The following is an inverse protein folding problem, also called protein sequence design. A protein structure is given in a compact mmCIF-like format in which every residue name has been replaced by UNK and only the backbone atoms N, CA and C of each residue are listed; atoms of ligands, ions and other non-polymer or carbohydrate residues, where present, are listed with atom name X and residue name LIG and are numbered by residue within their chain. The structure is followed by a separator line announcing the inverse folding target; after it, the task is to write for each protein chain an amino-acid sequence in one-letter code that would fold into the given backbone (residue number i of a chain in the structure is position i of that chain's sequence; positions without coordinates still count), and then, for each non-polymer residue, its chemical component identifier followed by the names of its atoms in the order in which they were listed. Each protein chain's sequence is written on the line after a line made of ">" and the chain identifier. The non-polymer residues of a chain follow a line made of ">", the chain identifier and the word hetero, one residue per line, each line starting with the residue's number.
data_IF_507697832903
#
_entry.id   IF_507697832903
#
_cell.length_a   1.000
_cell.length_b   1.000
_cell.length_c   1.000
_cell.angle_alpha   90.00
_cell.angle_beta   90.00
_cell.angle_gamma   90.00
#
_symmetry.space_group_name_H-M   'P 1'
#
loop_
_entity.id
_entity.type
_entity.pdbx_description
1 polymer ?
#
# COMPACT_ATOMS: atom_id res chain seq x y z
N UNK A 1 0.92 -26.25 22.05
CA UNK A 1 0.75 -24.94 23.53
C UNK A 1 2.13 -25.11 23.68
N UNK A 2 3.41 -23.35 23.03
CA UNK A 2 4.44 -23.65 23.17
C UNK A 2 4.79 -23.04 24.30
N UNK A 3 6.16 -23.88 25.05
CA UNK A 3 6.88 -23.59 26.07
C UNK A 3 8.16 -22.57 26.82
N UNK A 4 8.00 -21.70 27.52
CA UNK A 4 8.64 -20.79 27.63
C UNK A 4 9.87 -20.42 27.19
N UNK A 5 10.67 -21.87 26.99
CA UNK A 5 12.21 -21.51 26.44
C UNK A 5 12.28 -22.02 24.96
N UNK A 6 11.13 -22.34 24.29
CA UNK A 6 10.66 -21.92 22.82
C UNK A 6 10.18 -20.45 22.44
N UNK A 7 9.65 -19.52 23.30
CA UNK A 7 9.33 -18.16 23.10
C UNK A 7 10.38 -17.64 23.21
N UNK A 8 11.56 -17.89 23.92
CA UNK A 8 12.67 -17.14 24.35
C UNK A 8 13.36 -17.68 22.90
N UNK A 9 13.47 -18.43 22.66
CA UNK A 9 14.24 -18.76 21.39
C UNK A 9 13.81 -18.39 20.36
N UNK A 10 12.24 -18.35 19.67
CA UNK A 10 11.43 -18.23 18.64
C UNK A 10 10.42 -16.89 19.18
N UNK A 11 10.75 -15.90 18.93
CA UNK A 11 9.77 -14.65 19.87
C UNK A 11 7.81 -14.99 18.66
N UNK A 12 6.93 -14.24 19.30
CA UNK A 12 5.45 -14.15 18.53
C UNK A 12 6.19 -13.24 17.81
N UNK A 13 5.75 -13.60 16.04
CA UNK A 13 5.52 -12.63 15.05
C UNK A 13 4.36 -12.08 14.83
N UNK A 14 4.16 -10.88 14.43
CA UNK A 14 2.80 -9.81 14.08
C UNK A 14 3.01 -10.30 12.67
N UNK A 15 1.08 -10.69 12.09
CA UNK A 15 1.06 -10.37 10.50
C UNK A 15 1.41 -9.22 10.00
N UNK A 16 2.65 -8.75 8.75
CA UNK A 16 2.08 -7.39 8.50
C UNK A 16 0.88 -7.89 7.06
N UNK A 17 0.17 -6.12 7.65
CA UNK A 17 -1.02 -5.75 6.65
C UNK A 17 -0.36 -5.01 5.50
N UNK A 18 -0.73 -5.22 4.45
CA UNK A 18 -0.57 -4.68 3.17
C UNK A 18 -1.83 -3.36 3.17
N UNK A 19 -1.11 -2.16 2.51
CA UNK A 19 -2.22 -0.79 2.87
C UNK A 19 -3.22 -1.34 1.43
N UNK A 20 -4.50 -0.87 1.30
CA UNK A 20 -5.29 -1.01 0.46
C UNK A 20 -5.27 0.19 -1.14
N UNK A 21 -4.05 1.50 -0.32
CA UNK A 21 -3.84 2.35 -1.29
C UNK A 21 -2.48 2.72 -1.80
N UNK A 22 -0.85 1.97 -2.18
CA UNK A 22 -0.01 2.02 -1.16
C UNK A 22 0.94 2.97 -2.10
N UNK A 23 0.24 3.62 -3.33
CA UNK A 23 0.58 4.59 -3.97
C UNK A 23 0.61 6.24 -3.59
N UNK A 24 0.09 5.94 -2.71
CA UNK A 24 -0.39 7.15 -1.29
C UNK A 24 0.46 7.01 -0.40
N UNK A 25 1.21 6.37 -0.37
CA UNK A 25 2.24 5.93 0.40
C UNK A 25 3.75 6.47 0.07
N UNK A 26 4.05 6.45 -1.39
CA UNK A 26 5.21 6.55 -1.97
C UNK A 26 5.51 7.51 -2.26
N UNK A 27 6.30 8.52 -2.22
CA UNK A 27 7.14 9.73 -2.75
C UNK A 27 8.51 9.35 -3.85
N UNK A 28 8.39 10.68 -4.06
CA UNK A 28 9.85 10.78 -5.18
C UNK A 28 11.05 11.66 -4.99
N UNK A 29 12.23 11.36 -4.84
CA UNK A 29 12.58 12.71 -4.45
C UNK A 29 13.91 12.98 -5.71
N UNK A 30 13.23 13.78 -6.41
CA UNK A 30 14.17 14.35 -7.72
C UNK A 30 15.46 14.44 -7.79
N UNK A 31 16.14 15.21 -6.71
CA UNK A 31 17.55 15.13 -6.57
C UNK A 31 17.87 13.71 -6.36
N UNK A 32 17.42 13.50 -5.32
CA UNK A 32 18.30 11.51 -5.36
C UNK A 32 17.77 10.65 -5.92
N UNK A 33 16.99 10.73 -7.17
CA UNK A 33 16.58 9.38 -7.83
C UNK A 33 15.75 9.05 -7.34
N UNK A 34 15.39 8.98 -6.33
CA UNK A 34 14.93 7.52 -5.28
C UNK A 34 13.65 7.60 -4.79
N UNK A 35 12.57 6.62 -4.85
CA UNK A 35 11.75 6.23 -4.80
C UNK A 35 11.68 6.45 -2.61
N UNK A 36 10.77 7.02 -2.19
CA UNK A 36 10.36 7.55 -1.15
C UNK A 36 9.19 6.91 0.10
N UNK A 37 9.78 6.82 1.02
CA UNK A 37 7.86 6.19 1.76
C UNK A 37 7.67 7.60 2.43
N UNK A 38 6.57 8.10 2.06
CA UNK A 38 6.03 9.32 2.60
C UNK A 38 4.01 9.12 1.81
N UNK A 39 3.48 9.01 3.88
CA UNK A 39 2.30 9.22 3.85
C UNK A 39 1.48 10.54 3.30
N UNK A 40 0.21 10.32 2.32
CA UNK A 40 0.16 11.67 2.18
C UNK A 40 -1.48 11.00 1.85
N UNK A 41 -2.69 12.13 2.52
CA UNK A 41 -3.92 11.93 1.94
C UNK A 41 -4.42 11.77 0.70
N UNK A 42 -3.80 12.58 -0.15
CA UNK A 42 -3.58 12.76 -1.70
C UNK A 42 -2.47 13.59 -2.15
N UNK A 43 -2.66 12.73 -3.80
CA UNK A 43 -1.24 13.52 -4.83
C UNK A 43 -2.14 13.65 -6.15
N UNK A 44 -1.09 15.11 -6.51
CA UNK A 44 -1.01 15.65 -7.59
C UNK A 44 -1.27 15.00 -8.92
N UNK A 45 -1.61 14.50 -10.02
CA UNK A 45 -1.52 13.57 -11.53
C UNK A 45 -1.66 14.83 -12.44
N UNK A 46 -1.65 14.27 -13.28
CA UNK A 46 -2.13 14.43 -14.31
C UNK A 46 -2.65 14.14 -15.21
N UNK A 47 -3.95 14.02 -15.95
CA UNK A 47 -4.61 12.70 -16.59
C UNK A 47 -4.09 12.75 -18.42
N UNK A 48 -3.18 11.56 -18.40
CA UNK A 48 -3.14 10.60 -19.46
C UNK A 48 -4.00 10.19 -20.74
N UNK A 49 -4.77 9.75 -20.21
CA UNK A 49 -5.85 8.83 -21.21
C UNK A 49 -7.26 8.80 -20.40
N UNK A 50 -8.62 9.54 -20.95
CA UNK A 50 -9.89 10.16 -20.78
C UNK A 50 -10.80 8.82 -21.49
N UNK A 51 -11.36 7.68 -20.72
CA UNK A 51 -12.21 6.75 -21.40
C UNK A 51 -13.74 6.63 -20.07
N UNK A 52 -14.05 5.84 -20.38
CA UNK A 52 -15.45 5.50 -19.86
C UNK A 52 -15.76 4.04 -19.70
N UNK A 53 -15.66 3.28 -18.08
CA UNK A 53 -15.73 2.35 -17.97
C UNK A 53 -17.27 1.70 -17.65
N UNK A 54 -17.89 0.64 -17.90
CA UNK A 54 -18.98 -0.11 -17.45
C UNK A 54 -18.68 -0.72 -16.29
N UNK A 55 -19.68 -0.61 -15.15
CA UNK A 55 -19.57 -1.16 -13.80
C UNK A 55 -20.09 -2.81 -14.09
N UNK A 56 -19.13 -3.50 -12.67
CA UNK A 56 -19.33 -5.04 -12.93
C UNK A 56 -21.17 -5.10 -12.37
N UNK A 57 -21.25 -6.52 -13.10
CA UNK A 57 -22.45 -6.98 -13.11
C UNK A 57 -23.15 -6.49 -10.90
N UNK A 58 -24.09 -6.87 -10.82
CA UNK A 58 -25.36 -6.47 -11.53
C UNK A 58 -25.73 -4.79 -11.53
N UNK A 59 -24.78 -3.97 -11.30
CA UNK A 59 -24.96 -2.57 -11.38
C UNK A 59 -24.94 -2.10 -13.03
N UNK A 60 -25.70 -0.86 -13.19
CA UNK A 60 -25.49 -0.38 -14.39
C UNK A 60 -25.52 0.95 -14.48
N UNK A 61 -24.58 1.44 -15.21
CA UNK A 61 -24.37 3.02 -15.35
C UNK A 61 -23.83 3.20 -17.15
#
# INVERSE_FOLDING_TARGET
>A
MPTFNQLVRKGREVLEKKSTAPALLKGYNSKKRTAIDQNSPQKRGVCTAIRTATPKKPNSA
#
